data_IF_688954110068
#
_entry.id   IF_688954110068
#
_cell.length_a   1.000
_cell.length_b   1.000
_cell.length_c   1.000
_cell.angle_alpha   90.00
_cell.angle_beta   90.00
_cell.angle_gamma   90.00
#
_symmetry.space_group_name_H-M   'P 1'
#
loop_
_entity.id
_entity.type
_entity.pdbx_description
1 polymer ?
#
# COMPACT_ATOMS: atom_id res chain seq x y z
N UNK A 1 63.93 -26.32 6.85
CA UNK A 1 63.24 -26.43 8.24
C UNK A 1 63.49 -24.81 8.59
N UNK A 2 62.44 -24.00 8.98
CA UNK A 2 62.21 -23.00 9.37
C UNK A 2 62.25 -22.95 10.87
N UNK A 3 63.13 -22.32 11.60
CA UNK A 3 63.97 -21.80 12.84
C UNK A 3 64.25 -20.63 13.65
N UNK A 4 63.36 -20.23 14.71
CA UNK A 4 63.68 -19.15 15.36
C UNK A 4 65.14 -18.74 15.21
N UNK A 5 65.16 -17.50 14.39
CA UNK A 5 66.39 -16.75 14.37
C UNK A 5 67.27 -16.32 15.56
N UNK A 6 66.60 -16.26 16.74
CA UNK A 6 67.09 -15.86 18.02
C UNK A 6 67.24 -17.04 18.90
N UNK A 7 66.31 -18.44 19.54
CA UNK A 7 66.35 -19.11 20.21
C UNK A 7 66.66 -20.35 19.25
N UNK A 8 66.31 -20.63 17.99
CA UNK A 8 66.46 -21.44 17.42
C UNK A 8 65.26 -22.90 17.44
N UNK A 9 64.34 -22.49 18.08
CA UNK A 9 63.15 -22.87 18.09
C UNK A 9 62.52 -23.13 16.90
N UNK A 10 62.26 -25.00 16.53
CA UNK A 10 61.92 -24.91 15.58
C UNK A 10 59.60 -25.04 14.90
N UNK A 11 59.71 -24.80 14.22
CA UNK A 11 58.60 -24.86 14.03
C UNK A 11 57.03 -25.77 14.42
N UNK A 12 57.83 -27.42 14.86
CA UNK A 12 57.17 -27.89 15.35
C UNK A 12 57.13 -27.87 17.03
N UNK A 13 57.72 -26.84 17.22
CA UNK A 13 57.90 -26.56 18.81
C UNK A 13 57.22 -25.05 19.12
N UNK A 14 56.88 -24.35 17.85
CA UNK A 14 56.59 -23.23 18.28
C UNK A 14 56.02 -22.30 16.80
N UNK A 15 54.87 -21.97 16.78
CA UNK A 15 54.64 -20.67 15.57
C UNK A 15 55.98 -19.77 15.50
N UNK A 16 55.97 -19.95 14.28
CA UNK A 16 57.12 -18.94 14.08
C UNK A 16 56.12 -17.80 13.24
N UNK A 17 56.52 -16.67 12.99
CA UNK A 17 56.54 -14.82 12.59
C UNK A 17 57.73 -14.63 11.56
N UNK A 18 56.84 -14.08 10.58
CA UNK A 18 57.94 -13.05 9.90
C UNK A 18 58.44 -12.27 10.19
N UNK A 19 59.35 -11.73 10.91
CA UNK A 19 59.42 -10.17 11.12
C UNK A 19 60.48 -9.44 10.26
N UNK A 20 60.94 -8.34 10.15
CA UNK A 20 62.16 -7.21 9.84
C UNK A 20 62.85 -7.45 10.59
N UNK A 21 64.34 -7.50 10.09
CA UNK A 21 65.49 -7.67 11.27
C UNK A 21 66.79 -6.89 9.89
N UNK A 22 68.07 -5.87 10.30
CA UNK A 22 68.82 -5.76 9.79
C UNK A 22 69.55 -6.47 8.45
N UNK A 23 69.67 -8.23 8.68
CA UNK A 23 69.30 -8.67 7.90
C UNK A 23 68.99 -9.25 6.85
N UNK A 24 67.76 -8.91 7.01
CA UNK A 24 66.37 -9.13 6.23
C UNK A 24 65.08 -9.63 6.82
N UNK A 25 64.44 -10.16 6.24
CA UNK A 25 63.31 -11.38 6.38
C UNK A 25 63.69 -12.23 7.33
N UNK A 26 62.96 -12.40 8.82
CA UNK A 26 63.59 -14.01 9.59
C UNK A 26 62.28 -14.24 10.11
N UNK A 27 61.88 -15.66 10.53
CA UNK A 27 61.40 -16.10 10.94
C UNK A 27 61.35 -16.21 13.13
N UNK A 28 60.37 -16.06 13.50
CA UNK A 28 60.83 -15.32 15.38
C UNK A 28 59.39 -16.14 15.48
N UNK A 29 59.83 -16.42 16.77
CA UNK A 29 59.03 -17.55 17.77
C UNK A 29 58.41 -16.16 18.73
N UNK A 30 57.19 -16.21 19.18
CA UNK A 30 56.12 -15.43 19.66
C UNK A 30 56.71 -14.81 20.78
N UNK A 31 57.81 -15.69 21.74
CA UNK A 31 58.56 -15.45 22.83
C UNK A 31 59.45 -14.45 22.20
N UNK A 32 59.99 -14.58 21.30
CA UNK A 32 61.08 -13.59 21.16
C UNK A 32 60.61 -12.56 20.48
N UNK A 33 59.48 -12.58 19.79
CA UNK A 33 58.61 -11.17 19.29
C UNK A 33 58.47 -10.33 20.39
N UNK A 34 57.87 -10.65 21.28
CA UNK A 34 57.61 -10.24 22.78
C UNK A 34 58.32 -9.29 23.24
N UNK A 35 59.83 -10.17 23.41
CA UNK A 35 61.11 -9.84 24.28
C UNK A 35 61.89 -8.56 23.15
N UNK A 36 61.92 -8.76 22.03
CA UNK A 36 62.67 -7.89 21.54
C UNK A 36 61.87 -6.68 20.59
N UNK A 37 60.32 -7.12 20.42
CA UNK A 37 59.62 -5.88 19.98
C UNK A 37 60.29 -5.95 18.08
N UNK A 38 60.28 -6.61 17.64
CA UNK A 38 60.79 -6.51 16.26
C UNK A 38 59.29 -7.09 15.36
N UNK A 39 59.45 -6.10 14.06
CA UNK A 39 58.05 -5.67 13.38
C UNK A 39 57.55 -6.98 12.27
N UNK A 40 56.32 -7.11 12.67
CA UNK A 40 56.05 -8.27 12.26
C UNK A 40 55.53 -8.08 10.39
N UNK A 41 55.37 -8.92 9.70
CA UNK A 41 54.96 -8.78 8.41
C UNK A 41 53.61 -9.33 8.52
N UNK A 42 52.22 -8.60 8.27
CA UNK A 42 51.48 -9.38 8.20
C UNK A 42 51.15 -9.38 6.80
N UNK A 43 51.07 -10.50 6.13
CA UNK A 43 51.19 -11.08 4.75
C UNK A 43 49.31 -11.31 4.72
N UNK A 44 48.97 -9.67 4.64
CA UNK A 44 47.44 -10.07 4.07
C UNK A 44 47.04 -10.69 3.13
N UNK A 45 46.27 -11.82 2.79
CA UNK A 45 45.89 -12.56 1.66
C UNK A 45 45.27 -11.79 0.58
N UNK A 46 45.92 -10.69 0.05
CA UNK A 46 45.29 -10.21 -0.88
C UNK A 46 44.91 -11.06 -2.34
N UNK A 47 43.12 -10.94 -2.44
CA UNK A 47 42.88 -11.96 -3.80
C UNK A 47 43.06 -10.82 -4.81
N UNK A 48 44.30 -11.09 -5.52
CA UNK A 48 44.46 -10.38 -6.85
C UNK A 48 43.53 -10.01 -7.61
N UNK A 49 42.65 -10.54 -7.51
CA UNK A 49 41.31 -10.71 -8.12
C UNK A 49 40.57 -9.32 -8.09
N UNK A 50 40.66 -8.93 -6.79
CA UNK A 50 39.94 -7.62 -6.04
C UNK A 50 41.10 -6.09 -6.61
N UNK A 51 42.09 -6.27 -6.76
CA UNK A 51 42.84 -5.16 -7.47
C UNK A 51 42.68 -4.58 -9.29
N UNK A 52 42.18 -5.87 -9.72
CA UNK A 52 41.62 -5.44 -11.16
C UNK A 52 40.73 -4.44 -11.48
N UNK A 53 39.61 -4.90 -10.90
CA UNK A 53 38.60 -4.05 -10.19
C UNK A 53 38.40 -2.30 -9.91
N UNK A 54 38.67 -1.78 -10.79
CA UNK A 54 38.45 -0.22 -11.15
C UNK A 54 37.05 0.41 -10.35
N UNK A 55 37.40 0.78 -9.07
CA UNK A 55 36.01 1.15 -8.69
C UNK A 55 35.72 2.34 -9.38
N UNK A 56 34.12 2.15 -9.66
CA UNK A 56 33.50 3.54 -10.25
C UNK A 56 33.53 4.77 -9.29
N UNK A 57 33.27 5.81 -9.70
CA UNK A 57 33.06 7.03 -8.55
C UNK A 57 32.36 6.82 -7.57
N UNK A 58 31.33 6.33 -7.97
CA UNK A 58 30.04 6.57 -6.94
C UNK A 58 30.37 5.56 -6.00
N UNK A 59 31.74 4.27 -6.03
CA UNK A 59 32.10 3.04 -5.03
C UNK A 59 33.26 3.80 -3.86
N UNK A 60 33.92 4.74 -5.06
CA UNK A 60 34.84 5.88 -4.41
C UNK A 60 34.03 6.71 -3.69
N UNK A 61 33.01 7.50 -4.15
CA UNK A 61 32.26 8.29 -3.10
C UNK A 61 31.68 7.70 -1.49
N UNK A 62 31.30 6.26 -2.45
CA UNK A 62 30.90 5.74 -1.01
C UNK A 62 31.57 5.15 0.21
N UNK A 63 33.10 4.76 -0.15
CA UNK A 63 33.90 4.22 0.51
C UNK A 63 34.01 5.90 1.57
N UNK A 64 33.89 7.19 0.94
CA UNK A 64 34.95 8.29 1.18
C UNK A 64 34.09 8.63 2.61
N UNK A 65 32.43 8.29 2.27
CA UNK A 65 31.53 8.67 2.85
C UNK A 65 31.10 7.71 3.94
N UNK A 66 31.87 6.49 4.33
CA UNK A 66 31.50 5.25 4.62
C UNK A 66 29.39 4.84 4.88
N UNK A 67 29.60 4.97 3.55
CA UNK A 67 28.24 4.79 2.80
C UNK A 67 28.44 3.29 2.40
N UNK A 68 28.27 2.09 3.15
CA UNK A 68 27.95 0.61 2.60
C UNK A 68 27.01 0.60 1.56
N UNK A 69 27.47 0.62 0.11
CA UNK A 69 26.11 0.34 -1.23
C UNK A 69 25.95 -0.91 -0.98
N UNK A 70 26.58 -1.92 -0.39
CA UNK A 70 25.73 -3.85 -0.55
C UNK A 70 24.53 -3.11 0.61
N UNK A 71 24.66 -2.80 1.62
CA UNK A 71 23.48 -2.44 2.65
C UNK A 71 22.07 -1.40 1.89
N UNK A 72 22.24 -0.32 1.16
CA UNK A 72 21.18 -0.41 0.44
C UNK A 72 20.92 -1.19 -0.85
N UNK A 73 21.31 -2.50 -0.91
CA UNK A 73 20.29 -3.07 -2.43
C UNK A 73 19.10 -3.87 -1.84
N UNK A 74 19.24 -3.81 -0.33
CA UNK A 74 18.20 -4.67 0.34
C UNK A 74 17.13 -3.81 0.84
N UNK A 75 17.39 -2.36 1.00
CA UNK A 75 16.39 -1.53 0.79
C UNK A 75 15.56 -1.19 -0.10
N UNK A 76 14.86 -2.26 -0.74
CA UNK A 76 13.17 -1.81 -1.40
C UNK A 76 12.74 -1.11 -0.62
N UNK A 77 12.85 0.77 -1.16
CA UNK A 77 12.23 1.33 -0.46
C UNK A 77 10.95 0.78 -1.10
N UNK A 78 10.08 0.29 0.03
CA UNK A 78 8.89 -0.02 0.04
C UNK A 78 7.80 0.66 -0.77
N UNK A 79 7.56 0.24 -2.25
CA UNK A 79 6.33 0.99 -3.10
C UNK A 79 5.49 1.57 -2.50
N UNK A 80 5.23 1.13 -1.02
CA UNK A 80 3.94 2.14 -0.55
C UNK A 80 4.12 3.32 0.30
N UNK A 81 5.22 4.20 -0.46
CA UNK A 81 5.29 5.36 -0.01
C UNK A 81 5.17 5.88 -2.05
N UNK A 82 4.72 5.02 -2.94
CA UNK A 82 3.88 6.00 -3.92
C UNK A 82 2.98 6.89 -2.79
N UNK A 83 2.54 8.40 -3.76
CA UNK A 83 1.92 9.67 -2.83
C UNK A 83 0.50 8.76 -3.09
N UNK A 84 -0.64 8.40 -1.81
CA UNK A 84 -1.76 7.31 -1.70
C UNK A 84 -2.25 8.86 -2.08
N UNK A 85 -3.33 8.26 -2.95
CA UNK A 85 -4.70 9.56 -3.18
C UNK A 85 -5.28 9.74 -1.61
N UNK A 86 -6.20 10.84 -1.67
CA UNK A 86 -7.08 11.03 -0.32
C UNK A 86 -8.07 10.02 -0.66
N UNK A 87 -8.81 9.44 -1.74
CA UNK A 87 -9.30 8.61 -2.63
C UNK A 87 -9.08 7.21 -1.59
N UNK A 88 -7.52 6.87 -2.38
CA UNK A 88 -6.95 5.51 -1.99
C UNK A 88 -6.80 5.60 -0.43
N UNK A 89 -7.02 6.08 0.81
CA UNK A 89 -6.94 6.32 2.16
C UNK A 89 -8.24 6.02 2.65
N UNK A 90 -9.32 6.49 1.96
CA UNK A 90 -10.70 6.51 2.64
C UNK A 90 -11.09 5.30 2.08
N UNK A 91 -10.68 4.67 0.89
CA UNK A 91 -11.10 3.21 0.52
C UNK A 91 -10.69 2.13 1.13
N UNK A 92 -8.93 2.36 1.57
CA UNK A 92 -8.81 1.61 2.50
C UNK A 92 -9.03 1.28 3.99
N UNK A 93 -9.33 2.44 4.46
CA UNK A 93 -10.17 2.41 5.67
C UNK A 93 -11.63 2.03 5.63
N UNK A 94 -12.61 2.38 4.41
CA UNK A 94 -13.72 1.57 4.51
C UNK A 94 -13.69 -0.18 4.54
N UNK A 95 -12.38 -0.40 3.69
CA UNK A 95 -12.43 -1.75 4.51
C UNK A 95 -11.91 -2.51 5.36
N UNK A 96 -10.97 -1.76 5.74
CA UNK A 96 -11.04 -1.73 6.79
C UNK A 96 -12.09 -2.13 7.91
N UNK A 97 -12.94 -1.24 8.49
CA UNK A 97 -14.20 -1.14 8.60
C UNK A 97 -14.99 -2.51 8.36
N UNK A 98 -14.57 -3.64 8.70
CA UNK A 98 -15.19 -5.03 7.76
C UNK A 98 -16.97 -4.48 7.90
N UNK A 99 -17.05 -4.94 7.17
CA UNK A 99 -18.80 -4.62 6.63
C UNK A 99 -19.21 -6.31 7.38
N UNK A 100 -19.34 -6.29 8.38
CA UNK A 100 -20.11 -7.27 9.09
C UNK A 100 -21.18 -7.65 8.18
N UNK A 101 -20.83 -9.12 7.52
CA UNK A 101 -22.33 -9.65 6.86
C UNK A 101 -23.44 -9.68 7.18
N UNK A 102 -23.86 -8.76 7.73
CA UNK A 102 -25.06 -8.27 7.90
C UNK A 102 -26.42 -9.30 7.62
N UNK A 103 -27.26 -10.09 8.08
CA UNK A 103 -28.26 -10.63 7.33
C UNK A 103 -29.19 -9.66 6.65
N UNK A 104 -29.78 -9.87 5.59
CA UNK A 104 -30.49 -8.88 4.86
C UNK A 104 -31.34 -8.44 5.93
N UNK A 105 -31.48 -6.86 5.60
CA UNK A 105 -32.55 -6.71 6.73
C UNK A 105 -34.06 -6.29 6.09
N UNK A 106 -34.68 -7.02 7.08
CA UNK A 106 -36.24 -7.40 6.90
C UNK A 106 -37.33 -6.38 5.70
N UNK A 107 -36.58 -5.20 5.83
CA UNK A 107 -37.20 -3.77 5.44
C UNK A 107 -36.98 -3.80 4.01
N UNK A 108 -36.00 -4.07 3.32
CA UNK A 108 -35.56 -4.44 2.09
C UNK A 108 -36.37 -5.35 1.04
N UNK A 109 -36.54 -5.01 -0.40
CA UNK A 109 -37.25 -6.12 -1.07
C UNK A 109 -35.92 -6.85 -1.58
N UNK A 110 -36.35 -8.22 -1.74
CA UNK A 110 -35.54 -9.37 -1.99
C UNK A 110 -34.99 -9.19 -2.78
N UNK A 111 -33.50 -9.45 -3.39
CA UNK A 111 -32.74 -9.14 -4.22
C UNK A 111 -32.59 -7.88 -4.67
N UNK A 112 -32.79 -6.98 -3.70
CA UNK A 112 -32.73 -4.84 -3.96
C UNK A 112 -30.95 -5.18 -4.64
N UNK A 113 -30.16 -5.66 -4.86
CA UNK A 113 -28.90 -5.21 -5.19
C UNK A 113 -29.08 -5.97 -7.09
N UNK A 114 -29.76 -6.56 -7.38
CA UNK A 114 -29.88 -7.31 -8.84
C UNK A 114 -30.75 -5.72 -9.25
N UNK A 115 -31.44 -5.03 -8.36
CA UNK A 115 -32.41 -4.17 -8.86
C UNK A 115 -31.59 -2.90 -9.21
N UNK A 116 -30.69 -2.66 -8.28
CA UNK A 116 -29.79 -1.90 -8.38
C UNK A 116 -28.52 -2.18 -9.69
N UNK A 117 -28.19 -3.49 -9.77
CA UNK A 117 -27.43 -3.47 -10.72
C UNK A 117 -27.72 -3.33 -12.41
N UNK A 118 -29.21 -4.13 -12.15
CA UNK A 118 -29.93 -3.75 -13.45
C UNK A 118 -30.31 -2.32 -13.61
N UNK A 119 -30.73 -1.45 -12.75
CA UNK A 119 -31.14 -0.06 -13.60
C UNK A 119 -29.80 0.91 -13.57
N UNK A 120 -28.57 0.81 -12.72
CA UNK A 120 -27.07 1.37 -13.43
C UNK A 120 -26.88 0.95 -14.93
N UNK A 121 -26.91 -0.60 -15.18
CA UNK A 121 -26.79 -0.57 -16.26
C UNK A 121 -27.69 -0.17 -17.70
N UNK A 122 -29.22 -0.23 -17.20
CA UNK A 122 -29.78 0.56 -18.26
C UNK A 122 -29.67 1.95 -18.38
N UNK A 123 -29.30 2.68 -17.77
CA UNK A 123 -28.51 3.75 -17.38
C UNK A 123 -27.08 4.23 -18.00
N UNK A 124 -26.68 2.72 -18.24
CA UNK A 124 -24.89 3.12 -19.24
C UNK A 124 -24.04 3.46 -18.25
N UNK A 125 -23.95 3.26 -17.30
CA UNK A 125 -23.27 4.19 -16.18
C UNK A 125 -22.44 2.89 -15.43
N UNK A 126 -20.97 3.35 -15.27
CA UNK A 126 -20.09 2.31 -14.58
C UNK A 126 -20.37 2.42 -12.93
N UNK A 127 -19.50 1.37 -12.09
CA UNK A 127 -19.56 1.92 -10.70
C UNK A 127 -19.02 3.00 -9.95
N UNK A 128 -17.59 3.43 -10.51
CA UNK A 128 -16.91 4.54 -10.62
C UNK A 128 -17.83 5.72 -10.74
N UNK A 129 -18.39 6.32 -12.30
CA UNK A 129 -19.05 7.24 -12.44
C UNK A 129 -20.85 7.04 -11.53
N UNK A 130 -21.17 6.47 -11.09
CA UNK A 130 -22.33 6.18 -10.21
C UNK A 130 -21.88 6.30 -8.50
N UNK A 131 -21.14 6.37 -8.58
CA UNK A 131 -20.45 6.63 -6.89
C UNK A 131 -19.89 7.79 -6.61
N UNK A 132 -18.93 8.65 -7.96
CA UNK A 132 -19.05 9.68 -8.07
C UNK A 132 -20.07 11.03 -8.51
N UNK A 133 -21.51 10.24 -8.43
CA UNK A 133 -22.65 10.96 -8.74
C UNK A 133 -23.03 11.03 -7.53
N UNK A 134 -23.06 9.81 -6.84
CA UNK A 134 -23.25 9.63 -5.21
C UNK A 134 -22.93 10.54 -4.09
N UNK A 135 -21.02 10.98 -4.51
CA UNK A 135 -20.33 11.35 -3.66
C UNK A 135 -20.17 10.23 -2.61
N UNK A 136 -20.42 8.82 -3.12
CA UNK A 136 -19.64 7.61 -2.15
C UNK A 136 -18.41 7.30 -2.81
N UNK A 137 -17.66 6.48 -2.01
CA UNK A 137 -16.64 5.79 -2.04
C UNK A 137 -16.98 4.62 -3.36
N UNK A 138 -16.02 3.87 -4.53
CA UNK A 138 -16.55 3.12 -5.15
C UNK A 138 -16.72 1.28 -4.70
N UNK A 139 -16.23 1.17 -3.74
CA UNK A 139 -15.86 0.05 -2.68
C UNK A 139 -17.66 -0.19 -2.19
N UNK A 140 -18.35 1.19 -1.90
CA UNK A 140 -19.27 0.65 -1.12
C UNK A 140 -20.04 0.56 -2.31
N UNK A 141 -20.24 1.15 -3.55
CA UNK A 141 -21.24 0.67 -4.48
C UNK A 141 -20.79 -0.41 -4.83
N UNK A 142 -19.96 -1.37 -4.59
CA UNK A 142 -19.41 -2.45 -5.20
C UNK A 142 -20.34 -3.30 -4.36
N UNK A 143 -20.04 -3.28 -2.77
CA UNK A 143 -20.33 -3.99 -1.74
C UNK A 143 -21.43 -4.27 -1.95
N UNK A 144 -22.70 -2.74 -2.53
CA UNK A 144 -24.35 -3.12 -1.96
C UNK A 144 -24.56 -3.91 -3.32
N UNK A 145 -23.74 -3.76 -4.24
CA UNK A 145 -24.22 -4.48 -5.58
C UNK A 145 -24.31 -6.17 -5.54
N UNK A 146 -23.04 -6.72 -4.46
CA UNK A 146 -22.63 -8.12 -4.14
C UNK A 146 -24.03 -8.30 -2.98
N UNK A 147 -24.91 -7.24 -2.66
CA UNK A 147 -25.55 -7.51 -1.64
C UNK A 147 -25.13 -7.43 -0.31
N UNK A 148 -23.94 -6.71 0.03
CA UNK A 148 -23.64 -6.58 1.20
C UNK A 148 -23.43 -5.23 2.06
N UNK A 149 -24.19 -5.14 2.95
CA UNK A 149 -24.59 -3.84 3.27
C UNK A 149 -23.44 -3.35 4.51
N UNK A 150 -23.77 -2.00 4.44
CA UNK A 150 -22.90 -0.98 5.64
C UNK A 150 -23.99 -0.83 6.52
N UNK A 151 -23.92 -0.67 7.95
CA UNK A 151 -24.45 -0.18 9.32
C UNK A 151 -25.30 1.21 8.63
N UNK A 152 -24.77 1.88 8.18
CA UNK A 152 -25.51 3.09 7.79
C UNK A 152 -26.18 2.85 6.01
N UNK A 153 -26.80 1.71 5.91
CA UNK A 153 -27.18 1.60 4.71
C UNK A 153 -28.38 2.03 4.45
N UNK A 154 -29.43 2.71 5.12
CA UNK A 154 -30.55 3.00 4.99
C UNK A 154 -30.53 4.49 4.13
N UNK A 155 -29.72 5.63 5.14
CA UNK A 155 -29.24 6.73 4.12
C UNK A 155 -28.56 6.62 3.05
N UNK A 156 -27.65 5.68 2.55
CA UNK A 156 -27.34 5.10 1.07
C UNK A 156 -28.22 4.61 0.15
N UNK A 157 -29.39 3.57 0.57
CA UNK A 157 -29.79 3.52 0.05
C UNK A 157 -31.14 3.99 -0.61
N UNK A 158 -31.41 5.50 0.21
CA UNK A 158 -32.25 6.66 -0.26
C UNK A 158 -31.54 7.57 -1.19
N UNK A 159 -30.31 7.38 -1.26
CA UNK A 159 -29.35 8.35 -2.15
C UNK A 159 -29.64 7.52 -3.46
N UNK A 160 -29.59 6.27 -3.28
CA UNK A 160 -29.40 5.36 -4.54
C UNK A 160 -31.01 5.13 -5.14
N UNK A 161 -32.42 4.98 -4.60
CA UNK A 161 -33.24 4.93 -4.63
C UNK A 161 -33.91 6.40 -5.20
N UNK A 162 -33.61 7.67 -5.18
CA UNK A 162 -33.88 8.75 -5.87
C UNK A 162 -32.51 9.00 -6.78
N UNK A 163 -31.58 8.51 -6.86
CA UNK A 163 -30.93 8.41 -8.20
C UNK A 163 -31.19 7.96 -9.29
N UNK A 164 -31.78 6.78 -9.11
CA UNK A 164 -32.12 5.63 -9.93
C UNK A 164 -33.31 5.25 -10.10
N UNK A 165 -34.32 6.30 -9.45
CA UNK A 165 -35.59 6.50 -9.38
C UNK A 165 -36.23 5.26 -9.43
N UNK A 166 -35.85 4.10 -8.54
CA UNK A 166 -36.59 3.24 -8.26
C UNK A 166 -36.64 3.11 -6.43
N UNK A 167 -37.94 2.00 -6.12
CA UNK A 167 -38.34 1.78 -4.76
C UNK A 167 -37.61 0.54 -4.53
N UNK A 168 -37.07 0.56 -3.28
CA UNK A 168 -35.50 -0.71 -2.62
C UNK A 168 -36.39 -0.44 -1.54
N UNK A 169 -37.12 -0.20 -0.56
CA UNK A 169 -37.95 -0.29 0.71
C UNK A 169 -39.08 -1.16 0.04
N UNK A 170 -39.49 -1.87 1.04
CA UNK A 170 -40.35 -2.53 1.29
C UNK A 170 -41.86 -2.06 1.64
N UNK A 171 -42.00 -0.67 2.76
CA UNK A 171 -43.02 0.42 3.23
C UNK A 171 -42.28 1.47 2.58
N UNK A 172 -43.53 2.57 1.84
CA UNK A 172 -43.23 3.40 1.14
C UNK A 172 -43.25 4.57 2.30
N UNK A 173 -43.31 4.11 3.85
CA UNK A 173 -43.41 5.42 4.82
C UNK A 173 -42.03 5.24 5.28
N UNK A 174 -40.87 5.34 4.70
CA UNK A 174 -39.32 4.84 5.80
C UNK A 174 -39.19 6.47 6.15
N UNK A 175 -39.49 7.23 6.82
CA UNK A 175 -39.37 8.22 6.91
C UNK A 175 -37.79 7.99 7.62
N UNK A 176 -36.88 9.14 7.26
CA UNK A 176 -35.31 9.04 8.24
C UNK A 176 -35.85 9.11 9.35
N UNK A 177 -35.94 8.44 10.79
CA UNK A 177 -35.67 8.33 12.08
C UNK A 177 -34.70 9.56 12.08
N UNK A 178 -34.98 10.48 13.19
CA UNK A 178 -34.02 11.53 13.90
C UNK A 178 -32.79 10.47 14.34
N UNK A 179 -32.42 9.40 14.76
CA UNK A 179 -31.99 8.30 15.49
C UNK A 179 -30.70 7.85 14.25
N UNK A 180 -31.19 7.56 13.28
CA UNK A 180 -30.69 7.12 12.43
C UNK A 180 -29.87 8.48 11.57
N UNK A 181 -30.01 9.63 11.72
CA UNK A 181 -29.38 10.87 11.58
C UNK A 181 -28.38 10.96 12.21
N UNK A 182 -28.58 10.96 13.72
CA UNK A 182 -27.38 10.38 14.86
C UNK A 182 -26.51 9.58 14.74
N UNK A 183 -26.91 8.26 14.49
CA UNK A 183 -26.18 7.36 14.23
C UNK A 183 -25.12 7.61 13.16
N UNK A 184 -25.25 8.16 12.12
CA UNK A 184 -24.67 9.00 10.62
C UNK A 184 -23.58 9.64 11.56
N UNK A 185 -23.73 10.69 12.07
CA UNK A 185 -22.95 11.36 12.87
C UNK A 185 -22.30 10.84 14.33
N UNK A 186 -22.19 9.53 14.43
CA UNK A 186 -21.60 9.12 15.68
C UNK A 186 -20.95 8.28 14.61
N UNK A 187 -20.22 7.87 13.53
CA UNK A 187 -19.45 7.21 12.98
C UNK A 187 -18.26 8.02 12.24
N UNK A 188 -17.06 7.65 13.20
CA UNK A 188 -16.19 8.98 12.99
C UNK A 188 -15.34 8.72 11.55
N UNK A 189 -16.08 8.60 10.92
CA UNK A 189 -15.32 8.94 9.38
C UNK A 189 -14.78 10.28 8.83
N UNK A 190 -15.33 11.77 9.61
CA UNK A 190 -14.69 12.38 9.46
C UNK A 190 -13.35 12.76 10.76
N UNK A 191 -12.25 12.22 9.67
CA UNK A 191 -10.94 12.72 10.80
C UNK A 191 -11.18 13.79 11.45
N UNK A 192 -11.82 14.29 13.21
CA UNK A 192 -11.87 15.20 13.38
C UNK A 192 -10.01 16.10 13.85
N UNK A 193 -10.59 17.29 13.61
CA UNK A 193 -9.13 17.88 13.33
C UNK A 193 -8.10 18.29 14.69
N UNK A 194 -8.72 17.88 15.78
CA UNK A 194 -8.42 17.29 17.13
C UNK A 194 -7.14 15.98 16.58
N UNK A 195 -7.61 15.27 16.06
CA UNK A 195 -7.04 13.97 16.50
C UNK A 195 -5.66 13.75 15.05
N UNK A 196 -5.65 14.78 14.69
CA UNK A 196 -4.40 15.55 13.14
C UNK A 196 -3.10 15.53 14.55
N UNK A 197 -3.87 16.81 15.63
CA UNK A 197 -3.07 17.51 16.44
C UNK A 197 -2.43 16.45 17.36
N UNK A 198 -2.70 14.85 17.69
CA UNK A 198 -2.59 13.95 18.68
C UNK A 198 -1.98 13.04 17.60
N UNK A 199 -1.38 13.25 16.99
CA UNK A 199 -0.69 11.82 15.98
C UNK A 199 0.52 12.77 15.57
N UNK A 200 0.66 13.84 14.96
CA UNK A 200 1.70 14.72 15.26
C UNK A 200 2.40 15.05 16.17
N UNK A 201 2.96 14.23 16.41
CA UNK A 201 4.44 13.87 17.69
C UNK A 201 5.50 14.85 17.32
N UNK A 202 5.21 16.20 16.79
CA UNK A 202 5.93 16.80 17.12
C UNK A 202 6.38 17.81 18.22
N UNK A 203 5.57 18.27 18.72
CA UNK A 203 5.40 18.64 20.61
C UNK A 203 6.27 17.79 21.08
N UNK A 204 7.27 17.05 21.13
CA UNK A 204 7.90 15.91 21.86
C UNK A 204 9.22 16.23 21.92
N UNK A 205 9.91 16.58 20.71
CA UNK A 205 11.41 16.11 20.69
C UNK A 205 12.46 17.38 20.91
N UNK A 206 11.83 18.93 21.31
CA UNK A 206 12.74 20.30 21.34
C UNK A 206 12.54 20.71 22.91
N UNK A 207 11.66 20.04 23.78
CA UNK A 207 11.35 20.98 25.04
C UNK A 207 11.43 19.66 26.26
N UNK A 208 13.32 19.17 25.99
CA UNK A 208 13.63 18.65 27.46
C UNK A 208 14.85 18.78 27.76
N UNK A 209 14.82 20.22 28.05
CA UNK A 209 16.18 20.30 29.25
C UNK A 209 15.63 21.58 30.19
N UNK A 210 14.62 21.95 31.00
CA UNK A 210 15.01 22.64 32.10
C UNK A 210 13.65 22.11 33.24
N UNK A 211 13.84 21.36 33.95
CA UNK A 211 12.59 21.12 34.78
C UNK A 211 12.72 22.41 35.97
N UNK A 212 11.81 23.42 36.01
CA UNK A 212 11.61 24.57 36.90
C UNK A 212 10.00 24.24 37.67
N UNK A 213 9.98 24.25 38.75
CA UNK A 213 8.65 23.89 39.29
C UNK A 213 7.99 24.92 39.01
N UNK A 214 6.61 25.26 38.29
CA UNK A 214 5.53 25.82 38.59
C UNK A 214 4.52 24.94 38.91
N UNK A 215 4.16 25.29 40.05
CA UNK A 215 2.85 25.38 40.76
C UNK A 215 1.67 25.13 40.35
N UNK A 216 1.03 24.05 40.65
CA UNK A 216 -0.54 24.20 40.24
C UNK A 216 -1.12 25.49 40.34
N UNK A 217 -1.57 26.28 39.40
CA UNK A 217 -2.70 27.08 39.06
C UNK A 217 -4.15 26.48 38.68
N UNK A 218 -4.88 26.03 39.86
CA UNK A 218 -6.68 25.89 39.16
C UNK A 218 -7.02 27.09 38.28
N UNK A 219 -6.91 26.63 37.39
CA UNK A 219 -7.92 27.76 36.12
C UNK A 219 -8.99 27.57 36.21
N UNK A 220 -9.63 28.30 36.81
CA UNK A 220 -10.96 29.07 37.03
C UNK A 220 -11.62 29.42 35.97
N UNK A 221 -12.54 28.77 35.59
CA UNK A 221 -13.03 29.03 33.76
C UNK A 221 -13.82 30.17 34.06
N UNK A 222 -14.50 30.95 34.91
CA UNK A 222 -15.07 31.65 34.98
C UNK A 222 -14.86 33.04 34.55
N UNK A 223 -13.62 33.30 33.99
CA UNK A 223 -12.94 35.08 33.57
C UNK A 223 -12.62 34.79 32.18
N UNK A 224 -13.46 33.92 31.72
CA UNK A 224 -13.80 34.00 29.50
C UNK A 224 -14.87 35.02 29.42
N UNK A 225 -14.69 35.88 29.42
CA UNK A 225 -15.74 37.48 29.37
C UNK A 225 -16.14 37.07 27.71
N UNK A 226 -17.07 36.60 27.49
CA UNK A 226 -17.48 36.22 26.01
C UNK A 226 -18.44 37.44 25.35
N UNK A 227 -18.39 38.76 26.42
CA UNK A 227 -18.75 39.82 25.42
C UNK A 227 -17.91 40.60 24.65
N UNK A 228 -16.41 40.19 24.35
CA UNK A 228 -15.80 40.88 23.74
C UNK A 228 -15.41 40.06 22.00
N UNK A 229 -15.65 38.98 22.08
CA UNK A 229 -16.43 38.32 20.58
C UNK A 229 -16.95 39.52 19.93
N UNK A 230 -16.15 40.45 18.88
CA UNK A 230 -17.27 41.01 18.21
C UNK A 230 -17.49 40.07 17.07
N UNK A 231 -18.84 40.19 17.41
CA UNK A 231 -19.55 39.66 15.91
C UNK A 231 -18.92 40.49 14.59
N UNK A 232 -18.00 39.51 13.72
CA UNK A 232 -17.67 40.46 12.66
C UNK A 232 -18.95 39.70 11.81
N UNK A 233 -19.78 40.56 11.82
CA UNK A 233 -21.27 41.12 10.81
C UNK A 233 -20.20 41.68 9.45
N UNK A 234 -19.94 40.40 9.00
CA UNK A 234 -19.95 40.83 7.51
C UNK A 234 -20.42 41.54 6.59
N UNK A 235 -20.55 42.94 6.55
CA UNK A 235 -21.50 43.88 5.36
C UNK A 235 -21.23 43.03 4.16
N UNK A 236 -22.63 42.63 3.52
CA UNK A 236 -22.58 42.27 2.70
C UNK A 236 -21.74 43.38 1.16
N UNK A 237 -20.53 42.46 0.68
CA UNK A 237 -20.13 43.58 -0.01
C UNK A 237 -21.14 43.57 -1.51
N UNK A 238 -21.34 45.26 -1.74
CA UNK A 238 -22.07 45.69 -2.40
C UNK A 238 -21.67 45.37 -3.77
N UNK A 239 -22.51 45.07 -4.47
CA UNK A 239 -21.95 44.12 -5.94
C UNK A 239 -20.53 44.50 -6.22
N UNK A 240 -19.55 43.61 -6.52
CA UNK A 240 -18.48 44.01 -6.96
C UNK A 240 -19.03 43.87 -8.59
N UNK A 241 -18.78 44.97 -9.28
CA UNK A 241 -19.00 45.04 -10.76
C UNK A 241 -17.66 44.12 -11.42
N UNK A 242 -18.07 43.10 -11.99
CA UNK A 242 -17.24 42.04 -12.21
C UNK A 242 -16.77 42.47 -13.81
N UNK A 243 -15.94 43.38 -13.91
CA UNK A 243 -15.34 43.90 -15.18
C UNK A 243 -15.31 42.36 -16.20
N UNK A 244 -15.77 42.39 -17.11
CA UNK A 244 -15.85 41.62 -17.75
C UNK A 244 -14.18 41.02 -18.40
N UNK A 245 -13.97 39.91 -18.17
CA UNK A 245 -12.82 39.18 -18.37
C UNK A 245 -12.15 39.22 -19.51
N UNK A 246 -10.78 39.58 -19.51
CA UNK A 246 -10.26 40.09 -21.19
C UNK A 246 -10.46 38.44 -22.33
N UNK A 247 -11.00 38.67 -23.06
CA UNK A 247 -11.69 38.25 -24.34
C UNK A 247 -10.18 37.08 -24.62
N UNK A 248 -10.48 35.99 -24.19
CA UNK A 248 -9.09 35.06 -24.82
C UNK A 248 -8.88 35.23 -26.24
N UNK A 249 -7.67 35.01 -26.43
CA UNK A 249 -6.71 34.89 -27.53
C UNK A 249 -7.14 33.86 -28.63
N UNK A 250 -7.80 34.48 -29.40
CA UNK A 250 -8.15 32.96 -30.74
C UNK A 250 -7.07 32.72 -31.41
N UNK A 251 -6.35 31.85 -30.80
CA UNK A 251 -5.29 30.84 -31.28
C UNK A 251 -6.56 30.50 -32.90
N UNK A 252 -5.82 30.74 -33.82
CA UNK A 252 -6.21 29.88 -35.53
C UNK A 252 -5.33 29.50 -35.40
N UNK A 253 -5.79 28.00 -35.13
CA UNK A 253 -4.75 26.59 -35.63
C UNK A 253 -5.34 26.68 -37.27
N UNK A 254 -4.65 27.16 -37.59
CA UNK A 254 -4.26 26.79 -39.31
C UNK A 254 -4.09 25.33 -39.07
N UNK A 255 -5.56 24.75 -39.06
CA UNK A 255 -5.49 23.29 -39.44
C UNK A 255 -5.30 22.58 -40.87
N UNK A 256 -4.53 22.11 -41.48
CA UNK A 256 -4.38 22.43 -43.23
C UNK A 256 -5.14 20.83 -43.02
N UNK A 257 -6.61 20.85 -43.14
CA UNK A 257 -7.17 19.53 -43.81
C UNK A 257 -6.30 19.05 -44.71
N UNK A 258 -5.10 17.91 -44.34
CA UNK A 258 -4.83 17.01 -45.85
C UNK A 258 -6.48 16.37 -46.10
N UNK A 259 -6.74 16.37 -47.23
CA UNK A 259 -7.71 15.45 -47.60
C UNK A 259 -7.38 13.81 -47.37
N UNK A 260 -8.29 13.17 -46.82
CA UNK A 260 -8.08 11.73 -46.87
C UNK A 260 -7.65 11.39 -47.84
N UNK A 261 -6.74 11.02 -47.92
CA UNK A 261 -6.29 9.50 -49.30
C UNK A 261 -6.89 8.54 -49.07
N UNK A 262 -8.16 8.85 -49.98
CA UNK A 262 -8.64 7.42 -50.88
C UNK A 262 -7.82 5.98 -50.09
N UNK A 263 -7.88 5.45 -48.99
CA UNK A 263 -7.14 3.96 -48.80
C UNK A 263 -7.94 3.39 -49.32
N UNK A 264 -7.82 3.06 -50.74
CA UNK A 264 -8.76 1.92 -51.60
C UNK A 264 -8.58 0.21 -50.49
N UNK A 265 -9.78 0.13 -49.91
CA UNK A 265 -9.28 -0.84 -49.01
C UNK A 265 -9.96 -1.99 -50.27
N UNK A 266 -9.05 -2.53 -51.02
CA UNK A 266 -9.48 -4.25 -51.58
C UNK A 266 -10.30 -4.86 -50.77
N UNK A 267 -11.04 -4.92 -51.21
CA UNK A 267 -12.25 -6.15 -50.38
C UNK A 267 -11.55 -7.49 -51.09
N UNK A 268 -10.66 -8.35 -50.09
CA UNK A 268 -10.38 -9.22 -50.23
C UNK A 268 -11.05 -9.77 -50.22
N UNK A 269 -12.21 -10.90 -50.91
CA UNK A 269 -13.08 -11.38 -50.34
C UNK A 269 -12.81 -12.64 -49.44
N UNK A 270 -12.48 -12.58 -48.21
CA UNK A 270 -12.13 -13.44 -47.10
C UNK A 270 -12.98 -14.53 -47.50
N UNK A 271 -12.97 -15.55 -48.09
CA UNK A 271 -13.08 -17.04 -48.07
C UNK A 271 -13.41 -17.98 -46.53
N UNK A 272 -14.36 -18.03 -46.27
CA UNK A 272 -14.86 -18.66 -44.23
C UNK A 272 -14.43 -20.33 -44.56
N UNK A 273 -13.15 -20.66 -45.54
CA UNK A 273 -12.50 -21.85 -45.26
C UNK A 273 -11.60 -21.93 -44.49
N UNK A 274 -10.99 -20.90 -43.54
CA UNK A 274 -9.71 -20.47 -42.94
C UNK A 274 -9.80 -20.56 -41.08
N UNK A 275 -10.95 -20.90 -40.42
CA UNK A 275 -10.92 -20.27 -38.96
C UNK A 275 -11.09 -21.36 -38.46
N UNK A 276 -11.14 -23.31 -38.87
CA UNK A 276 -10.78 -23.94 -37.57
C UNK A 276 -9.51 -24.97 -38.28
N UNK A 277 -8.13 -24.53 -37.94
CA UNK A 277 -7.13 -25.27 -37.40
C UNK A 277 -6.90 -25.02 -35.69
N UNK A 278 -7.33 -25.92 -35.17
CA UNK A 278 -7.04 -26.83 -34.05
C UNK A 278 -5.41 -26.03 -33.75
N UNK A 279 -5.78 -24.98 -32.10
CA UNK A 279 -4.26 -24.75 -32.13
C UNK A 279 -3.83 -26.31 -31.79
N UNK A 280 -2.82 -26.99 -32.03
CA UNK A 280 -1.85 -28.02 -31.02
C UNK A 280 -1.57 -27.37 -30.40
N UNK A 281 -1.58 -26.98 -28.97
CA UNK A 281 -0.96 -26.50 -28.24
C UNK A 281 0.09 -27.64 -27.89
N UNK A 282 1.51 -27.43 -28.31
CA UNK A 282 2.39 -27.62 -27.90
C UNK A 282 3.09 -27.61 -26.26
N UNK A 283 2.15 -28.41 -25.58
CA UNK A 283 2.85 -28.45 -24.12
C UNK A 283 4.64 -28.09 -24.15
N UNK A 284 4.67 -26.78 -23.21
CA UNK A 284 5.71 -26.67 -23.03
C UNK A 284 5.88 -26.22 -21.48
N UNK A 285 5.39 -27.21 -20.92
CA UNK A 285 5.52 -27.41 -19.49
C UNK A 285 6.15 -28.84 -18.90
N UNK A 286 7.44 -28.67 -18.90
CA UNK A 286 8.29 -30.07 -19.09
C UNK A 286 9.66 -29.06 -17.91
N UNK A 287 9.53 -28.76 -17.01
CA UNK A 287 10.52 -28.84 -16.13
C UNK A 287 11.02 -28.36 -14.99
N UNK A 288 11.29 -29.48 -13.83
CA UNK A 288 11.59 -28.76 -12.67
C UNK A 288 10.81 -28.12 -11.38
N UNK A 289 9.75 -28.70 -10.82
CA UNK A 289 9.94 -29.01 -9.60
C UNK A 289 9.49 -30.13 -9.39
N UNK A 290 10.81 -31.14 -8.41
CA UNK A 290 10.60 -32.04 -7.73
C UNK A 290 10.32 -31.74 -6.47
N UNK A 291 9.55 -32.37 -5.60
CA UNK A 291 9.38 -33.10 -3.99
C UNK A 291 8.97 -32.00 -3.32
N UNK A 292 8.14 -32.00 -2.70
CA UNK A 292 7.33 -32.41 -1.57
C UNK A 292 6.18 -33.10 -1.29
N UNK A 293 6.34 -34.11 -1.80
CA UNK A 293 4.85 -35.26 -1.18
C UNK A 293 4.60 -34.93 0.32
N UNK A 294 3.70 -34.13 0.40
CA UNK A 294 2.89 -34.51 1.19
C UNK A 294 1.75 -35.58 1.55
N UNK A 295 2.01 -36.35 2.35
CA UNK A 295 1.03 -37.62 2.26
C UNK A 295 -0.18 -36.97 2.66
N UNK A 296 -1.38 -37.04 1.14
CA UNK A 296 -2.25 -37.15 1.66
C UNK A 296 -2.92 -37.89 1.74
N UNK A 297 -3.41 -38.41 3.17
CA UNK A 297 -4.09 -39.73 3.37
C UNK A 297 -5.26 -39.34 2.47
N UNK A 298 -5.47 -40.58 2.06
CA UNK A 298 -6.81 -40.97 0.91
C UNK A 298 -7.70 -41.31 1.99
N UNK A 299 -8.42 -39.78 1.94
CA UNK A 299 -9.92 -39.74 2.55
C UNK A 299 -10.96 -41.02 2.04
N UNK A 300 -10.83 -42.45 2.95
CA UNK A 300 -11.67 -43.21 2.60
C UNK A 300 -12.79 -42.45 2.09
N UNK A 301 -13.53 -42.62 0.80
CA UNK A 301 -14.74 -42.32 -0.03
C UNK A 301 -15.84 -42.91 1.01
N UNK A 302 -16.76 -41.82 2.04
CA UNK A 302 -17.61 -42.22 2.36
C UNK A 302 -18.40 -43.49 1.61
N UNK A 303 -19.00 -44.86 1.48
CA UNK A 303 -20.92 -45.33 1.46
C UNK A 303 -21.37 -44.43 1.21
N UNK A 304 -21.73 -44.64 0.45
CA UNK A 304 -23.66 -43.85 0.18
C UNK A 304 -24.26 -44.48 1.04
N UNK A 305 -23.83 -45.91 2.30
CA UNK A 305 -25.23 -45.91 3.17
C UNK A 305 -24.68 -45.09 4.30
N UNK A 306 -23.57 -44.78 4.59
CA UNK A 306 -23.15 -43.96 5.63
C UNK A 306 -23.88 -42.40 5.67
N UNK A 307 -23.77 -41.49 3.87
CA UNK A 307 -24.38 -40.77 3.92
C UNK A 307 -25.96 -40.71 4.49
N UNK A 308 -26.57 -41.46 4.22
CA UNK A 308 -28.05 -41.63 4.77
C UNK A 308 -28.49 -41.91 6.10
N UNK A 309 -27.29 -42.74 7.09
CA UNK A 309 -27.53 -43.04 8.17
C UNK A 309 -27.32 -41.85 8.95
N UNK A 310 -26.30 -40.53 8.42
CA UNK A 310 -26.23 -39.49 9.06
C UNK A 310 -27.79 -38.18 8.73
N UNK A 311 -28.00 -38.08 7.85
CA UNK A 311 -29.28 -37.51 7.29
C UNK A 311 -30.49 -37.78 8.44
N UNK A 312 -30.84 -39.24 8.74
CA UNK A 312 -32.15 -39.93 8.97
C UNK A 312 -31.87 -40.14 10.54
N UNK A 313 -30.58 -40.12 11.08
CA UNK A 313 -30.75 -40.27 12.90
C UNK A 313 -30.86 -39.16 13.47
N UNK A 314 -31.55 -37.71 13.12
CA UNK A 314 -31.75 -36.81 14.23
C UNK A 314 -33.29 -36.48 14.27
N UNK A 315 -34.28 -37.55 14.32
CA UNK A 315 -35.30 -37.64 14.28
C UNK A 315 -36.07 -38.64 15.50
N UNK A 316 -35.10 -39.11 16.32
CA UNK A 316 -35.27 -39.90 17.53
C UNK A 316 -35.23 -39.25 18.96
#
# INVERSE_FOLDING_TARGET
MNECYRCGATERESVLYEAVNTTGVVFVCRKCYFKYRMPLIEKKHVEWKDVEKRESVRERLAKIAHVDLNATKTRVVPKSQTDMTLREIVEKNFQKTKIEKTNLPSELIDNFNWVIMRKRRMLKLTQEELAMKLQEPEVVIHEIERGNLPRDYKVLIKKLEAYLGVYLFKERDNEISSEDITNEAKTPTGILTSEIKEKTGIRGWFFSKKKEETSEEELELEDLNLESINEIVGEPVEDVKIEPVIEEPKVRYNFKREEPKELFFEQKSFSDKDFYKPREDKNIFSHAEETKKEVIEEKEELSSEDINDLIWKRRE
#
